data_IF_501706194354
#
_entry.id   IF_501706194354
#
_cell.length_a   1.000
_cell.length_b   1.000
_cell.length_c   1.000
_cell.angle_alpha   90.00
_cell.angle_beta   90.00
_cell.angle_gamma   90.00
#
_symmetry.space_group_name_H-M   'P 1'
#
loop_
_entity.id
_entity.type
_entity.pdbx_description
1 polymer ?
#
# COMPACT_ATOMS: atom_id res chain seq x y z
N UNK A 1 24.67 -5.47 -3.12
CA UNK A 1 23.55 -4.72 -2.99
C UNK A 1 23.45 -3.59 -2.19
N UNK A 2 22.84 -2.09 -2.83
CA UNK A 2 23.72 -0.88 -2.46
C UNK A 2 22.97 -0.77 -0.59
N UNK A 3 21.86 -1.91 -0.46
CA UNK A 3 20.47 -1.70 1.04
C UNK A 3 19.56 -0.44 0.75
N UNK A 4 19.63 0.06 -0.46
CA UNK A 4 18.82 1.33 -1.02
C UNK A 4 17.35 0.76 -1.02
N UNK A 5 16.77 1.65 -0.56
CA UNK A 5 15.03 1.13 -0.54
C UNK A 5 14.45 1.57 -1.99
N UNK A 6 14.06 1.03 -2.67
CA UNK A 6 13.45 1.27 -3.83
C UNK A 6 11.96 1.87 -3.97
N UNK A 7 11.90 3.72 -4.33
CA UNK A 7 10.64 4.16 -3.68
C UNK A 7 10.41 3.96 -5.13
N UNK A 8 8.68 3.68 -5.21
CA UNK A 8 7.98 3.79 -6.68
C UNK A 8 7.01 4.46 -6.29
N UNK A 9 7.19 5.73 -7.00
CA UNK A 9 5.98 6.90 -7.09
C UNK A 9 5.22 7.17 -8.12
N UNK A 10 5.18 6.39 -8.83
CA UNK A 10 4.28 6.07 -9.91
C UNK A 10 2.55 6.18 -9.30
N UNK A 11 1.42 6.43 -10.09
CA UNK A 11 0.34 5.80 -9.69
C UNK A 11 -0.28 4.73 -9.32
N UNK A 12 -0.85 4.34 -8.35
CA UNK A 12 -1.57 2.96 -7.87
C UNK A 12 -1.98 2.47 -8.67
N UNK A 13 -2.80 2.86 -9.89
CA UNK A 13 -3.29 2.36 -10.95
C UNK A 13 -2.25 1.42 -11.73
N UNK A 14 -0.85 2.41 -12.06
CA UNK A 14 0.18 1.58 -13.00
C UNK A 14 0.95 0.79 -12.54
N UNK A 15 1.18 0.73 -10.96
CA UNK A 15 1.97 0.11 -9.53
C UNK A 15 1.66 -0.93 -10.00
N UNK A 16 0.18 -1.67 -9.38
CA UNK A 16 -0.78 -2.83 -9.07
C UNK A 16 -0.68 -3.80 -10.57
N UNK A 17 -0.24 -2.76 -12.13
CA UNK A 17 -0.38 -3.71 -13.10
C UNK A 17 1.35 -4.25 -12.74
N UNK A 18 2.27 -3.61 -12.52
CA UNK A 18 3.29 -4.46 -12.51
C UNK A 18 4.49 -3.21 -11.76
N UNK A 19 5.29 -3.82 -11.26
CA UNK A 19 6.11 -2.99 -10.57
C UNK A 19 7.60 -3.88 -10.21
N UNK A 20 8.81 -3.08 -10.01
CA UNK A 20 9.95 -3.76 -9.76
C UNK A 20 9.95 -4.68 -8.01
N UNK A 21 10.45 -5.78 -8.51
CA UNK A 21 10.15 -6.62 -6.89
C UNK A 21 11.15 -6.24 -6.13
N UNK A 22 10.38 -6.38 -4.81
CA UNK A 22 10.95 -5.34 -3.59
C UNK A 22 10.72 -4.05 -3.29
N UNK A 23 10.28 -3.04 -4.67
CA UNK A 23 10.05 -1.76 -4.82
C UNK A 23 8.60 -1.79 -3.28
N UNK A 24 8.87 -0.53 -2.98
CA UNK A 24 7.71 -0.05 -2.15
C UNK A 24 7.34 1.34 -2.67
N UNK A 25 5.60 0.98 -3.17
CA UNK A 25 4.85 2.18 -3.22
C UNK A 25 4.52 3.41 -2.52
N UNK A 26 4.71 4.49 -2.86
CA UNK A 26 4.73 5.77 -2.23
C UNK A 26 4.57 6.59 -3.66
N UNK A 27 2.88 6.71 -3.65
CA UNK A 27 2.58 7.06 -4.90
C UNK A 27 2.53 8.88 -4.46
N UNK A 28 3.48 9.76 -5.69
CA UNK A 28 3.23 11.27 -5.66
C UNK A 28 1.91 11.65 -5.51
N UNK A 29 0.88 11.17 -5.87
CA UNK A 29 -0.11 11.98 -6.32
C UNK A 29 -1.49 12.17 -5.00
N UNK A 30 -0.60 11.22 -4.11
CA UNK A 30 -1.18 11.07 -2.74
C UNK A 30 -0.82 11.62 -1.64
N UNK A 31 -0.77 11.41 -0.58
CA UNK A 31 -0.39 11.74 0.81
C UNK A 31 1.03 11.04 1.13
N UNK A 32 1.85 11.49 -0.09
CA UNK A 32 3.41 11.12 -0.33
C UNK A 32 4.21 11.57 0.35
N UNK A 33 4.13 12.79 1.42
CA UNK A 33 5.04 13.05 2.08
C UNK A 33 5.11 12.82 3.63
N UNK A 34 3.89 12.56 4.34
CA UNK A 34 3.18 11.92 5.36
C UNK A 34 4.03 10.69 5.50
N UNK A 35 3.70 9.89 4.44
CA UNK A 35 3.74 8.50 4.07
C UNK A 35 5.56 8.07 4.02
N UNK A 36 6.44 9.08 3.28
CA UNK A 36 7.51 8.61 3.39
C UNK A 36 7.91 9.01 4.88
N UNK A 37 7.61 9.98 5.41
CA UNK A 37 7.90 10.40 6.63
C UNK A 37 7.57 8.90 8.06
N UNK A 38 6.17 8.98 8.02
CA UNK A 38 5.92 7.35 8.40
C UNK A 38 6.72 5.91 8.39
N UNK A 39 6.88 6.09 7.24
CA UNK A 39 7.70 4.59 6.31
C UNK A 39 8.85 4.52 6.87
N UNK A 40 9.84 5.54 6.41
CA UNK A 40 11.17 5.74 6.14
C UNK A 40 11.82 6.35 7.52
N UNK A 41 11.63 5.70 8.47
CA UNK A 41 11.90 6.45 9.76
C UNK A 41 13.38 6.98 9.49
N UNK A 42 14.37 6.38 8.98
CA UNK A 42 15.93 6.57 8.79
C UNK A 42 15.98 7.52 7.80
N UNK A 43 16.23 9.02 7.77
CA UNK A 43 16.32 10.27 7.09
C UNK A 43 17.59 10.08 6.02
N UNK A 44 18.53 9.48 6.26
CA UNK A 44 19.79 9.22 5.91
C UNK A 44 19.50 7.96 4.78
N UNK A 45 18.92 7.40 5.09
CA UNK A 45 18.81 5.61 4.18
C UNK A 45 18.61 6.17 3.02
N UNK A 46 19.44 5.21 2.15
CA UNK A 46 19.58 5.72 1.16
C UNK A 46 18.19 5.51 -0.10
N UNK A 47 17.79 6.05 -1.10
CA UNK A 47 16.57 5.87 -1.92
C UNK A 47 16.58 6.21 -3.33
N UNK A 48 16.33 4.76 -4.08
CA UNK A 48 16.94 5.02 -5.52
C UNK A 48 15.01 4.74 -5.74
N UNK A 49 15.08 6.17 -6.64
CA UNK A 49 13.62 6.70 -6.93
C UNK A 49 12.95 6.06 -8.26
N UNK A 50 12.21 5.25 -8.63
CA UNK A 50 11.16 4.98 -9.42
C UNK A 50 10.06 5.90 -9.65
N UNK A 51 10.07 6.47 -11.16
CA UNK A 51 9.41 7.38 -11.10
C UNK A 51 8.49 7.50 -12.37
N UNK A 52 7.13 8.23 -12.93
CA UNK A 52 7.06 8.33 -14.04
C UNK A 52 8.69 9.11 -14.78
N UNK A 53 8.28 9.07 -16.21
CA UNK A 53 9.55 9.77 -16.76
C UNK A 53 8.91 11.29 -16.93
N UNK A 54 10.18 12.13 -16.60
CA UNK A 54 9.84 13.48 -16.45
C UNK A 54 9.41 13.67 -14.89
N UNK A 55 9.20 13.36 -14.11
CA UNK A 55 8.64 13.49 -12.54
C UNK A 55 9.76 13.63 -11.84
N UNK A 56 11.04 12.84 -12.07
CA UNK A 56 12.19 12.34 -11.58
C UNK A 56 12.23 13.92 -10.31
N UNK A 57 12.84 14.69 -10.59
CA UNK A 57 13.40 16.03 -10.48
C UNK A 57 12.19 16.39 -9.07
N UNK A 58 10.48 16.20 -9.47
CA UNK A 58 9.60 16.81 -8.51
C UNK A 58 9.44 15.95 -7.76
N UNK A 59 10.02 14.41 -7.39
CA UNK A 59 10.20 13.32 -6.39
C UNK A 59 11.23 13.83 -5.61
N UNK A 60 12.21 14.39 -6.36
CA UNK A 60 13.68 14.42 -5.36
C UNK A 60 13.38 15.69 -4.71
N UNK A 61 12.92 16.62 -5.36
CA UNK A 61 12.41 17.90 -4.36
C UNK A 61 11.41 18.18 -2.88
N UNK A 62 10.59 17.08 -3.52
CA UNK A 62 9.80 16.38 -2.63
C UNK A 62 10.31 15.82 -1.24
N UNK A 63 11.04 14.98 -1.58
CA UNK A 63 11.83 14.06 -0.20
C UNK A 63 12.05 14.90 0.53
N UNK A 64 13.40 15.81 -0.61
CA UNK A 64 14.06 16.87 0.61
C UNK A 64 13.17 18.27 1.10
N UNK A 65 12.34 18.41 0.71
CA UNK A 65 11.26 19.36 1.93
C UNK A 65 10.84 18.29 2.71
N UNK A 66 10.73 17.09 3.14
CA UNK A 66 10.75 16.56 4.22
C UNK A 66 12.42 15.87 4.83
N UNK A 67 13.13 16.29 4.62
CA UNK A 67 14.57 15.96 5.13
C UNK A 67 15.31 14.79 4.67
N UNK A 68 14.65 14.53 3.42
CA UNK A 68 15.63 12.92 2.56
C UNK A 68 16.12 13.23 1.61
N UNK A 69 17.64 14.20 2.20
CA UNK A 69 18.60 14.24 0.72
C UNK A 69 19.35 13.12 0.16
N UNK A 70 18.80 11.98 0.61
CA UNK A 70 20.06 10.87 0.37
C UNK A 70 19.16 10.32 -0.76
N UNK A 71 18.58 10.75 -1.83
CA UNK A 71 18.62 10.15 -3.15
C UNK A 71 19.59 9.98 -3.88
N UNK A 72 19.64 9.00 -4.10
CA UNK A 72 21.08 7.70 -4.90
C UNK A 72 20.65 8.21 -6.27
N UNK A 73 20.05 8.55 -6.76
CA UNK A 73 19.64 8.29 -8.00
C UNK A 73 18.03 7.92 -8.83
N UNK A 74 17.96 7.52 -10.25
CA UNK A 74 16.70 7.03 -10.57
C UNK A 74 16.76 6.31 -10.82
N UNK A 75 15.79 5.61 -11.79
CA UNK A 75 15.82 4.11 -12.79
C UNK A 75 15.37 5.07 -13.83
N UNK A 76 16.40 5.09 -14.80
CA UNK A 76 16.36 6.02 -15.94
C UNK A 76 15.55 4.89 -16.80
N UNK A 77 14.37 6.05 -17.49
CA UNK A 77 13.18 5.51 -18.55
C UNK A 77 11.87 5.01 -17.42
N UNK A 78 11.75 4.59 -16.72
CA UNK A 78 11.38 4.17 -15.54
C UNK A 78 10.99 2.54 -15.37
N UNK A 79 9.88 2.21 -14.85
CA UNK A 79 9.41 1.29 -14.68
C UNK A 79 9.50 0.32 -16.32
N UNK A 80 8.91 0.75 -17.26
CA UNK A 80 8.52 0.41 -18.55
C UNK A 80 9.93 -0.14 -19.35
N UNK A 81 11.78 1.12 -19.14
CA UNK A 81 12.80 0.45 -19.60
C UNK A 81 12.75 -0.91 -18.53
N UNK A 82 12.68 -0.74 -17.47
CA UNK A 82 13.13 -2.07 -16.38
C UNK A 82 12.30 -3.30 -17.38
N UNK A 83 10.89 -3.48 -17.19
CA UNK A 83 10.38 -4.15 -18.14
C UNK A 83 10.56 -4.94 -19.86
N UNK A 84 11.02 -3.80 -20.10
CA UNK A 84 11.46 -3.91 -21.57
C UNK A 84 12.71 -4.31 -21.44
N UNK A 85 13.89 -4.10 -20.49
CA UNK A 85 15.21 -4.91 -20.61
C UNK A 85 14.78 -6.55 -20.16
N UNK A 86 13.97 -6.92 -20.03
CA UNK A 86 13.76 -8.55 -19.82
C UNK A 86 13.45 -9.19 -18.27
N UNK A 87 13.99 -8.03 -17.59
CA UNK A 87 13.84 -7.90 -16.00
C UNK A 87 12.54 -8.73 -15.05
N UNK A 88 12.97 -9.17 -14.12
CA UNK A 88 11.93 -9.89 -13.41
C UNK A 88 10.85 -8.47 -13.00
N UNK A 89 9.59 -8.78 -13.35
CA UNK A 89 8.36 -7.72 -12.51
C UNK A 89 7.64 -8.35 -11.42
N UNK A 90 7.11 -7.88 -10.78
CA UNK A 90 6.17 -8.59 -9.85
C UNK A 90 4.88 -7.24 -9.56
N UNK A 91 3.96 -7.75 -9.20
CA UNK A 91 2.36 -7.63 -9.04
C UNK A 91 1.27 -7.90 -8.14
N UNK A 92 0.23 -6.98 -7.69
CA UNK A 92 -0.20 -7.49 -7.28
C UNK A 92 -1.79 -7.45 -7.71
N UNK A 93 -2.12 -8.66 -7.47
CA UNK A 93 -3.95 -8.60 -7.81
C UNK A 93 -4.53 -8.12 -7.20
N UNK A 94 -5.12 -6.83 -7.79
CA UNK A 94 -5.88 -6.00 -7.45
C UNK A 94 -7.85 -6.25 -7.89
N UNK A 95 -8.70 -6.22 -7.06
CA UNK A 95 -9.85 -6.32 -7.59
C UNK A 95 -10.85 -4.96 -6.59
N UNK A 96 -12.01 -4.79 -7.20
CA UNK A 96 -12.78 -3.68 -6.85
C UNK A 96 -14.20 -3.91 -5.57
N UNK A 97 -14.86 -3.54 -4.99
CA UNK A 97 -15.42 -3.77 -4.10
C UNK A 97 -16.54 -4.30 -4.16
N UNK A 98 -17.11 -4.08 -5.75
CA UNK A 98 -18.00 -4.92 -6.02
C UNK A 98 -17.47 -6.76 -6.13
N UNK A 99 -16.51 -7.18 -6.84
CA UNK A 99 -15.20 -8.45 -6.79
C UNK A 99 -15.09 -9.06 -5.80
N UNK A 100 -15.06 -7.87 -4.60
CA UNK A 100 -14.75 -8.80 -2.98
C UNK A 100 -16.59 -8.78 -2.48
N UNK A 101 -17.11 -8.13 -3.03
CA UNK A 101 -18.83 -8.48 -2.65
C UNK A 101 -19.10 -10.14 -3.23
N UNK A 102 -18.31 -10.78 -4.13
CA UNK A 102 -19.09 -11.61 -4.89
C UNK A 102 -17.56 -12.86 -4.39
N UNK A 103 -16.49 -12.62 -3.72
CA UNK A 103 -15.46 -13.57 -3.55
C UNK A 103 -15.75 -13.50 -2.06
N UNK A 104 -15.55 -12.73 -1.03
CA UNK A 104 -15.90 -12.82 0.41
C UNK A 104 -16.67 -13.59 0.40
N UNK A 105 -17.80 -14.18 0.37
CA UNK A 105 -18.64 -15.42 0.97
C UNK A 105 -17.57 -16.56 0.85
N UNK A 106 -16.98 -16.25 -0.06
CA UNK A 106 -16.52 -18.25 -0.64
C UNK A 106 -14.88 -17.99 -0.57
N UNK A 107 -14.80 -17.18 0.25
CA UNK A 107 -13.37 -17.17 0.52
C UNK A 107 -12.86 -17.64 2.07
N UNK A 108 -12.98 -19.14 2.19
CA UNK A 108 -12.78 -19.49 4.07
C UNK A 108 -11.90 -19.16 4.32
N UNK A 109 -10.69 -19.15 3.57
CA UNK A 109 -9.37 -19.25 3.99
C UNK A 109 -8.66 -17.54 3.68
N UNK A 110 -9.35 -16.43 3.30
CA UNK A 110 -9.24 -15.48 3.12
C UNK A 110 -9.33 -14.19 4.42
N UNK A 111 -8.30 -13.63 4.99
CA UNK A 111 -8.54 -12.44 5.90
C UNK A 111 -8.79 -11.38 5.01
N UNK A 112 -9.85 -10.62 6.05
CA UNK A 112 -9.84 -8.90 5.64
C UNK A 112 -8.47 -7.85 6.32
N UNK A 113 -7.76 -7.63 5.82
CA UNK A 113 -7.04 -6.64 6.33
C UNK A 113 -7.53 -5.31 6.46
N UNK A 114 -7.73 -4.42 7.09
CA UNK A 114 -7.78 -2.90 7.20
C UNK A 114 -6.75 -2.33 7.39
N UNK A 115 -6.24 -1.63 6.38
CA UNK A 115 -5.39 -0.73 6.83
C UNK A 115 -5.32 0.90 6.89
N UNK A 116 -6.76 1.02 7.17
CA UNK A 116 -6.86 2.36 7.98
C UNK A 116 -6.63 2.52 9.37
N UNK A 117 -6.29 3.95 9.70
CA UNK A 117 -6.54 4.23 11.04
C UNK A 117 -7.44 3.85 12.17
N UNK A 118 -6.57 3.72 13.16
CA UNK A 118 -7.52 2.91 14.59
C UNK A 118 -9.17 3.63 14.54
N UNK A 119 -8.90 4.52 14.35
CA UNK A 119 -10.31 5.62 14.55
C UNK A 119 -10.90 5.47 13.51
N UNK A 120 -10.89 5.07 12.12
CA UNK A 120 -11.29 5.01 10.82
C UNK A 120 -12.28 3.51 11.05
N UNK A 121 -11.16 2.66 11.89
CA UNK A 121 -11.75 0.98 11.73
C UNK A 121 -12.57 0.86 13.31
N UNK A 122 -12.20 1.43 13.87
CA UNK A 122 -13.03 1.63 14.98
C UNK A 122 -14.44 2.43 14.97
N UNK A 123 -14.89 3.18 13.81
CA UNK A 123 -16.09 3.98 13.65
C UNK A 123 -17.08 2.88 13.04
N UNK A 124 -16.11 2.20 12.05
CA UNK A 124 -16.92 0.92 11.24
C UNK A 124 -16.28 0.65 10.08
N UNK A 125 -16.28 -0.69 10.14
CA UNK A 125 -15.32 -1.71 9.15
C UNK A 125 -15.90 -3.19 8.86
N UNK A 126 -15.34 -3.77 8.14
CA UNK A 126 -16.32 -4.77 7.51
C UNK A 126 -16.06 -5.93 8.77
N UNK A 127 -17.05 -6.91 8.91
CA UNK A 127 -16.99 -7.47 9.95
C UNK A 127 -15.98 -8.62 10.08
N UNK A 128 -15.35 -9.45 11.09
CA UNK A 128 -14.23 -10.22 10.77
C UNK A 128 -12.60 -9.85 10.44
N UNK A 129 -12.93 -8.20 9.93
CA UNK A 129 -11.58 -7.71 9.29
C UNK A 129 -10.03 -7.67 10.52
N UNK A 130 -8.98 -7.89 10.09
CA UNK A 130 -8.26 -7.69 11.01
C UNK A 130 -7.57 -6.27 10.77
N UNK A 131 -7.63 -5.39 11.93
CA UNK A 131 -7.37 -4.21 11.84
C UNK A 131 -5.36 -3.94 11.86
N UNK A 132 -4.80 -3.55 10.95
CA UNK A 132 -3.82 -3.53 10.57
C UNK A 132 -3.34 -2.34 9.73
N UNK A 133 -3.16 -1.43 11.15
CA UNK A 133 -2.93 0.32 10.26
C UNK A 133 -1.74 0.46 9.91
N UNK A 134 -1.72 1.21 8.43
CA UNK A 134 -0.60 1.19 7.91
C UNK A 134 0.53 2.39 8.54
N UNK A 135 0.01 2.91 9.43
CA UNK A 135 1.11 3.66 10.40
C UNK A 135 1.76 2.72 11.34
N UNK A 136 1.45 1.71 11.67
CA UNK A 136 2.05 0.93 12.66
C UNK A 136 2.93 -0.56 12.23
N UNK A 137 2.36 -0.35 10.29
CA UNK A 137 2.94 -1.75 9.67
C UNK A 137 4.63 -2.48 9.96
N UNK A 138 5.43 -0.90 10.74
CA UNK A 138 6.74 -1.44 10.78
C UNK A 138 7.05 -2.37 12.00
N UNK A 139 6.02 -2.30 12.84
CA UNK A 139 6.33 -2.31 14.61
C UNK A 139 5.58 -3.73 14.64
N UNK A 140 4.64 -3.93 13.31
CA UNK A 140 3.27 -5.02 13.74
C UNK A 140 3.18 -6.09 12.88
N UNK A 141 4.43 -6.49 12.01
CA UNK A 141 4.34 -7.54 11.18
C UNK A 141 4.36 -9.11 11.82
N UNK A 142 4.73 -9.25 12.94
CA UNK A 142 3.99 -10.22 13.92
C UNK A 142 3.15 -10.77 14.12
N UNK A 143 1.96 -9.88 13.84
CA UNK A 143 0.64 -10.21 13.80
C UNK A 143 -0.32 -10.31 12.86
N UNK A 144 0.79 -10.42 11.98
CA UNK A 144 0.21 -11.33 10.41
C UNK A 144 1.19 -12.54 10.02
N UNK A 145 0.59 -13.47 8.51
CA UNK A 145 1.88 -14.37 8.22
C UNK A 145 1.35 -14.40 7.19
N UNK A 146 2.81 -14.78 6.91
CA UNK A 146 2.88 -15.18 5.20
C UNK A 146 2.06 -16.04 4.36
N UNK A 147 2.05 -17.34 5.38
CA UNK A 147 0.85 -18.31 5.06
C UNK A 147 -0.16 -18.17 4.84
N UNK A 148 -1.14 -16.87 5.51
CA UNK A 148 -2.11 -16.68 5.47
C UNK A 148 -2.14 -15.65 4.20
N UNK A 149 -3.60 -15.98 3.59
CA UNK A 149 -4.56 -15.42 2.36
C UNK A 149 -5.38 -13.90 3.23
N UNK A 150 -4.49 -13.06 1.98
CA UNK A 150 -5.81 -11.65 3.08
C UNK A 150 -5.79 -10.77 1.81
N UNK A 151 -7.03 -10.38 1.67
CA UNK A 151 -7.78 -8.97 0.97
C UNK A 151 -7.27 -7.85 2.06
N UNK A 152 -6.79 -7.16 1.38
CA UNK A 152 -5.86 -6.03 1.97
C UNK A 152 -6.86 -4.65 1.46
N UNK A 153 -7.33 -3.89 1.93
CA UNK A 153 -8.15 -2.55 2.21
C UNK A 153 -7.88 -1.39 2.75
N UNK A 154 -8.32 -0.29 2.18
CA UNK A 154 -8.15 1.13 2.83
C UNK A 154 -9.70 2.00 2.85
N UNK A 155 -9.53 3.16 2.81
CA UNK A 155 -10.69 3.60 2.09
C UNK A 155 -10.82 4.12 1.03
N UNK A 156 -9.45 4.23 -0.01
CA UNK A 156 -9.54 4.47 -1.18
C UNK A 156 -8.09 4.16 -2.46
N UNK A 157 -7.89 2.73 -1.63
CA UNK A 157 -7.16 1.84 -2.29
C UNK A 157 -5.78 2.17 -2.12
N UNK A 158 -5.40 3.56 -1.92
CA UNK A 158 -3.78 3.99 -2.22
C UNK A 158 -2.80 3.44 -0.36
N UNK A 159 -3.74 3.59 0.41
CA UNK A 159 -2.89 2.49 1.46
C UNK A 159 -2.80 1.37 1.76
N UNK A 160 -3.88 0.93 1.04
CA UNK A 160 -3.74 -0.56 0.60
C UNK A 160 -2.65 -0.88 -0.10
N UNK A 161 -2.52 -0.07 -1.78
CA UNK A 161 -1.76 -0.39 -2.28
C UNK A 161 -0.17 0.01 -1.46
N UNK A 162 0.42 0.52 -0.72
CA UNK A 162 1.43 1.10 0.30
C UNK A 162 1.80 -0.41 0.95
N UNK A 163 0.63 -0.66 1.56
CA UNK A 163 0.69 -1.51 2.49
C UNK A 163 1.02 -2.88 2.00
N UNK A 164 0.44 -3.33 0.52
CA UNK A 164 0.63 -4.34 -0.47
C UNK A 164 2.11 -4.17 -0.67
N UNK A 165 2.86 -3.59 -1.17
CA UNK A 165 4.04 -3.11 -1.64
C UNK A 165 4.88 -3.47 -0.60
N UNK A 166 4.46 -3.34 0.50
CA UNK A 166 5.46 -3.05 1.73
C UNK A 166 5.57 -5.02 2.40
N UNK A 167 4.35 -5.56 2.14
CA UNK A 167 4.17 -6.81 2.46
C UNK A 167 4.73 -8.15 1.28
N UNK A 168 4.29 -7.53 0.16
CA UNK A 168 5.20 -8.38 -1.45
C UNK A 168 6.30 -8.20 -0.58
N UNK A 169 7.39 -7.48 -0.69
CA UNK A 169 8.74 -6.76 -0.63
C UNK A 169 9.17 -7.51 1.32
N UNK A 170 8.76 -8.03 1.64
CA UNK A 170 8.60 -8.86 3.01
C UNK A 170 8.43 -10.57 2.80
N UNK A 171 7.58 -10.73 1.37
CA UNK A 171 7.60 -12.01 1.02
C UNK A 171 6.26 -12.56 1.51
N UNK A 172 5.13 -11.88 1.55
CA UNK A 172 3.88 -12.15 1.50
C UNK A 172 3.45 -12.56 -0.01
N UNK A 173 3.38 -13.39 -0.37
CA UNK A 173 3.04 -14.25 -1.94
C UNK A 173 1.24 -14.11 -1.98
N UNK A 174 0.41 -14.08 -0.78
CA UNK A 174 -0.89 -14.05 -0.78
C UNK A 174 -1.77 -13.06 -0.36
N UNK A 175 -1.57 -11.69 -1.69
CA UNK A 175 -1.97 -10.47 -1.37
C UNK A 175 -3.43 -10.23 -2.41
N UNK A 176 -4.75 -9.77 -2.21
CA UNK A 176 -5.18 -9.43 -2.52
C UNK A 176 -5.52 -7.65 -2.31
N UNK A 177 -5.43 -6.92 -3.45
CA UNK A 177 -5.36 -5.39 -3.04
C UNK A 177 -6.55 -5.39 -3.49
N UNK A 178 -7.82 -4.18 -2.76
CA UNK A 178 -8.81 -3.57 -2.86
C UNK A 178 -8.72 -1.79 -3.15
N UNK A 179 -9.25 -2.00 -4.42
CA UNK A 179 -9.30 -0.55 -5.41
C UNK A 179 -10.82 -0.18 -5.02
N UNK A 180 -10.92 0.85 -4.30
CA UNK A 180 -12.54 1.31 -4.14
C UNK A 180 -12.79 2.45 -2.88
N UNK A 181 -13.73 2.92 -2.41
CA UNK A 181 -14.40 3.70 -1.65
C UNK A 181 -14.63 2.83 -0.72
N UNK A 182 -14.18 2.71 0.33
CA UNK A 182 -14.99 2.22 1.64
C UNK A 182 -16.66 2.16 2.30
N UNK A 183 -17.00 3.55 1.28
CA UNK A 183 -18.56 4.03 1.60
C UNK A 183 -19.19 2.93 0.35
N UNK A 184 -18.94 2.86 -0.56
CA UNK A 184 -18.70 1.42 -1.38
C UNK A 184 -19.47 0.12 -0.61
N UNK A 185 -18.08 -0.43 0.13
CA UNK A 185 -18.73 -1.17 1.30
C UNK A 185 -20.46 -1.16 1.59
N UNK A 186 -20.25 -0.02 2.18
CA UNK A 186 -21.21 0.27 3.22
C UNK A 186 -22.82 0.14 2.75
N UNK A 187 -22.97 0.34 0.92
CA UNK A 187 -23.88 0.49 0.61
C UNK A 187 -23.97 -0.77 -0.61
N UNK A 188 -22.89 -1.87 0.06
CA UNK A 188 -23.23 -3.50 -0.81
C UNK A 188 -23.74 -4.60 0.37
N UNK A 189 -23.62 -5.83 0.26
CA UNK A 189 -24.16 -6.74 0.61
C UNK A 189 -22.80 -7.36 1.85
N UNK A 190 -21.56 -6.39 1.58
CA UNK A 190 -20.43 -6.77 2.71
C UNK A 190 -21.06 -6.50 3.87
N UNK A 191 -21.08 -7.56 5.06
CA UNK A 191 -21.38 -7.33 6.35
C UNK A 191 -20.31 -6.28 7.16
N UNK A 192 -21.01 -5.46 7.68
CA UNK A 192 -20.18 -3.91 8.31
C UNK A 192 -20.49 -4.16 9.57
N UNK A 193 -19.56 -3.67 10.51
CA UNK A 193 -20.00 -3.41 12.00
C UNK A 193 -21.08 -2.10 11.97
N UNK A 194 -21.88 -2.19 13.25
CA UNK A 194 -22.70 -1.09 13.49
C UNK A 194 -21.78 0.58 13.39
N UNK A 195 -22.02 1.21 13.12
CA UNK A 195 -20.97 2.95 13.02
C UNK A 195 -21.35 3.23 14.37
N UNK A 196 -20.44 3.50 14.77
CA UNK A 196 -19.55 4.50 16.60
C UNK A 196 -19.44 5.46 16.04
N UNK A 197 -20.08 6.40 16.44
CA UNK A 197 -19.45 8.04 16.47
C UNK A 197 -18.23 7.86 17.77
N UNK A 198 -17.01 8.69 17.52
CA UNK A 198 -16.06 8.38 18.47
C UNK A 198 -16.06 9.87 19.45
N UNK A 199 -17.04 10.43 19.34
CA UNK A 199 -17.81 11.48 20.04
C UNK A 199 -18.00 11.05 21.72
N UNK A 200 -18.58 9.70 21.52
CA UNK A 200 -19.10 9.44 22.53
C UNK A 200 -17.89 8.37 23.74
N UNK A 201 -16.73 8.53 23.46
CA UNK A 201 -15.48 7.61 24.06
C UNK A 201 -15.02 9.24 24.89
N UNK A 202 -15.44 9.75 26.07
CA UNK A 202 -15.18 10.34 27.17
C UNK A 202 -14.60 9.10 28.25
#
# INVERSE_FOLDING_TARGET
ATGAIMLDTRTKEEFVKGFVPNSIFIGLDGSFAPWVGALIPDLMHPILVIAEPGREEEVVKRLARVGYDNAIGYLEGGFDNWKNSGKEVDAVETISIKELEQRLPAAEDMKVLDVRKPGEFGAEHIEDALSFPLDYINSNMDRVSKDQKYFVHCRSGYRSTIAASILKARGFEHLVNIHGVFDDVITSSIPTTDFVCASQKQ
#
